data_IF_085632005701
#
_entry.id   IF_085632005701
#
_cell.length_a   1.000
_cell.length_b   1.000
_cell.length_c   1.000
_cell.angle_alpha   90.00
_cell.angle_beta   90.00
_cell.angle_gamma   90.00
#
_symmetry.space_group_name_H-M   'P 1'
#
loop_
_entity.id
_entity.type
_entity.pdbx_description
1 polymer ?
#
# COMPACT_ATOMS: atom_id res chain seq x y z
N UNK A 1 17.78 12.18 -3.97
CA UNK A 1 16.94 13.39 -4.28
C UNK A 1 15.85 12.40 -5.58
N UNK A 2 15.31 13.08 -6.55
CA UNK A 2 14.17 12.83 -6.92
C UNK A 2 14.79 12.17 -8.26
N UNK A 3 15.79 12.45 -8.84
CA UNK A 3 16.57 11.52 -9.55
C UNK A 3 17.62 10.50 -9.80
N UNK A 4 17.96 10.32 -8.19
CA UNK A 4 18.12 9.24 -8.01
C UNK A 4 17.23 7.91 -7.85
N UNK A 5 16.21 8.30 -7.38
CA UNK A 5 14.91 7.41 -7.47
C UNK A 5 14.50 6.82 -8.63
N UNK A 6 14.65 7.85 -9.71
CA UNK A 6 14.40 7.25 -10.86
C UNK A 6 15.07 5.52 -11.42
N UNK A 7 16.42 5.16 -10.92
CA UNK A 7 16.48 4.44 -11.64
C UNK A 7 16.33 3.28 -11.06
N UNK A 8 15.59 4.07 -9.96
CA UNK A 8 15.15 2.17 -9.14
C UNK A 8 13.26 1.70 -9.17
N UNK A 9 13.20 2.55 -10.34
CA UNK A 9 11.31 2.45 -10.73
C UNK A 9 11.13 1.76 -11.28
N UNK A 10 10.12 1.31 -11.09
CA UNK A 10 9.09 -0.35 -11.10
C UNK A 10 7.82 0.60 -11.70
N UNK A 11 7.38 -0.80 -12.22
CA UNK A 11 6.17 0.04 -12.71
C UNK A 11 5.44 -1.45 -11.90
N UNK A 12 4.20 -1.31 -11.24
CA UNK A 12 3.40 -1.81 -10.56
C UNK A 12 2.10 -2.76 -10.98
N UNK A 13 1.41 -3.75 -10.78
CA UNK A 13 -0.15 -4.09 -11.10
C UNK A 13 -0.51 -5.13 -9.66
N UNK A 14 -1.54 -4.57 -9.66
CA UNK A 14 -2.64 -5.29 -8.78
C UNK A 14 -3.22 -6.20 -9.12
N UNK A 15 -2.82 -7.44 -7.97
CA UNK A 15 -3.21 -8.70 -8.26
C UNK A 15 -4.75 -9.01 -8.12
N UNK A 16 -5.78 -9.05 -8.95
CA UNK A 16 -6.62 -9.58 -9.22
C UNK A 16 -7.21 -11.04 -7.98
N UNK A 17 -6.33 -11.28 -7.75
CA UNK A 17 -6.97 -12.87 -7.11
C UNK A 17 -6.93 -12.31 -5.17
N UNK A 18 -6.61 -11.51 -4.76
CA UNK A 18 -5.88 -10.45 -3.64
C UNK A 18 -7.03 -9.79 -3.78
N UNK A 19 -7.72 -9.22 -4.22
CA UNK A 19 -8.68 -8.19 -3.84
C UNK A 19 -10.13 -8.24 -3.68
N UNK A 20 -10.39 -7.71 -2.36
CA UNK A 20 -11.60 -7.62 -1.56
C UNK A 20 -12.50 -7.45 -2.71
N UNK A 21 -13.77 -8.03 -2.56
CA UNK A 21 -14.79 -7.81 -3.41
C UNK A 21 -15.66 -6.55 -3.81
N UNK A 22 -15.46 -5.45 -2.82
CA UNK A 22 -15.57 -4.35 -2.74
C UNK A 22 -14.69 -3.14 -3.48
N UNK A 23 -13.61 -4.13 -3.99
CA UNK A 23 -12.91 -3.22 -4.96
C UNK A 23 -12.43 -3.23 -6.24
N UNK A 24 -13.00 -2.64 -7.82
CA UNK A 24 -12.81 -3.37 -8.76
C UNK A 24 -11.46 -2.22 -9.24
N UNK A 25 -10.90 -3.26 -9.68
CA UNK A 25 -9.74 -3.44 -10.82
C UNK A 25 -9.83 -2.48 -12.28
N UNK A 26 -9.10 -1.50 -12.46
CA UNK A 26 -9.18 -1.00 -14.11
C UNK A 26 -7.90 -1.26 -14.54
N UNK A 27 -7.58 -0.31 -15.75
CA UNK A 27 -6.44 0.21 -16.47
C UNK A 27 -5.39 -0.81 -16.57
N UNK A 28 -5.69 -1.94 -16.34
CA UNK A 28 -5.34 -3.22 -16.66
C UNK A 28 -4.34 -3.38 -15.31
N UNK A 29 -5.13 -3.46 -14.39
CA UNK A 29 -5.03 -4.07 -12.98
C UNK A 29 -3.93 -3.14 -12.72
N UNK A 30 -3.85 -1.51 -13.00
CA UNK A 30 -2.92 -0.22 -12.36
C UNK A 30 -3.79 0.65 -11.17
N UNK A 31 -5.36 0.35 -11.83
CA UNK A 31 -6.17 0.63 -10.83
C UNK A 31 -6.98 0.15 -9.79
N UNK A 32 -7.04 0.50 -8.40
CA UNK A 32 -8.44 0.26 -7.41
C UNK A 32 -9.27 1.12 -7.26
N UNK A 33 -10.57 0.70 -7.82
CA UNK A 33 -11.79 1.46 -6.56
C UNK A 33 -12.42 0.97 -5.72
N UNK A 34 -12.50 1.94 -4.65
CA UNK A 34 -13.65 1.06 -3.89
C UNK A 34 -14.83 1.54 -4.15
N UNK A 35 -15.98 0.42 -4.73
CA UNK A 35 -17.48 0.80 -5.30
C UNK A 35 -18.00 1.02 -3.85
N UNK A 36 -19.24 2.38 -4.27
CA UNK A 36 -20.15 2.84 -3.57
C UNK A 36 -21.39 1.85 -3.61
N UNK A 37 -21.38 1.11 -4.75
CA UNK A 37 -22.19 0.40 -5.00
C UNK A 37 -22.43 -1.11 -3.85
N UNK A 38 -20.98 -1.37 -3.22
CA UNK A 38 -21.10 -2.23 -3.16
C UNK A 38 -20.34 -3.56 -3.46
N UNK A 39 -20.18 -4.85 -2.56
CA UNK A 39 -19.33 -5.32 -3.11
C UNK A 39 -19.83 -6.24 -4.31
N UNK A 40 -19.44 -7.07 -5.43
CA UNK A 40 -19.52 -7.71 -6.46
C UNK A 40 -19.46 -9.35 -6.64
N UNK A 41 -20.05 -9.95 -6.58
CA UNK A 41 -19.28 -11.68 -6.94
C UNK A 41 -18.23 -11.61 -7.44
N UNK A 42 -17.84 -12.04 -6.52
CA UNK A 42 -15.36 -12.32 -7.07
C UNK A 42 -15.40 -14.49 -6.54
N UNK A 43 -14.81 -14.85 -7.42
CA UNK A 43 -14.34 -16.28 -7.13
C UNK A 43 -13.57 -16.48 -5.87
N UNK A 44 -13.42 -17.25 -5.03
CA UNK A 44 -12.92 -17.25 -4.01
C UNK A 44 -11.44 -17.95 -3.90
N UNK A 45 -10.67 -16.97 -3.73
CA UNK A 45 -9.46 -18.20 -3.62
C UNK A 45 -9.09 -17.13 -2.48
N UNK A 46 -7.85 -18.78 -2.64
CA UNK A 46 -7.25 -18.52 -0.44
C UNK A 46 -6.85 -17.22 -0.61
N UNK A 47 -6.17 -16.72 -1.60
CA UNK A 47 -5.35 -15.29 -1.18
C UNK A 47 -6.37 -13.96 -1.43
N UNK A 48 -7.57 -14.38 -1.24
CA UNK A 48 -8.30 -13.28 -1.37
C UNK A 48 -8.35 -12.72 0.02
N UNK A 49 -8.29 -11.19 0.00
CA UNK A 49 -9.12 -10.42 1.11
C UNK A 49 -10.39 -10.49 1.01
N UNK A 50 -10.84 -11.31 2.13
CA UNK A 50 -12.24 -11.54 2.18
C UNK A 50 -13.32 -10.49 3.23
N UNK A 51 -12.78 -9.59 3.80
CA UNK A 51 -13.01 -8.81 4.97
C UNK A 51 -12.53 -7.05 4.59
N UNK A 52 -11.53 -7.59 4.92
CA UNK A 52 -10.65 -6.11 4.90
C UNK A 52 -10.60 -5.24 3.20
N UNK A 53 -10.85 -4.25 3.47
CA UNK A 53 -10.80 -3.76 2.03
C UNK A 53 -9.32 -3.38 0.62
N UNK A 54 -9.09 -4.64 1.23
CA UNK A 54 -7.32 -4.62 0.47
C UNK A 54 -6.85 -4.95 -0.58
N UNK A 55 -5.93 -5.27 -0.89
CA UNK A 55 -5.43 -6.11 -2.87
C UNK A 55 -3.64 -5.44 -2.36
N UNK A 56 -3.40 -6.36 -2.54
CA UNK A 56 -1.64 -6.87 -3.10
C UNK A 56 -1.62 -6.45 -4.64
N UNK A 57 -0.09 -5.70 -4.65
CA UNK A 57 0.36 -5.90 -6.10
C UNK A 57 0.68 -7.55 -6.58
N UNK A 58 0.94 -7.57 -7.78
CA UNK A 58 1.18 -9.05 -8.23
C UNK A 58 2.83 -9.06 -7.74
N UNK A 59 3.54 -7.85 -7.79
CA UNK A 59 5.06 -7.71 -7.78
C UNK A 59 5.48 -7.88 -6.13
N UNK A 60 6.59 -8.52 -5.76
CA UNK A 60 7.13 -8.29 -4.61
C UNK A 60 8.60 -8.26 -4.78
N UNK A 61 9.00 -8.29 -3.47
CA UNK A 61 10.71 -7.57 -3.80
C UNK A 61 11.03 -8.92 -2.27
N UNK A 62 11.98 -9.15 -2.48
CA UNK A 62 13.29 -9.81 -1.39
C UNK A 62 14.52 -9.28 -1.24
N UNK A 63 14.48 -8.47 -1.85
CA UNK A 63 16.35 -7.67 -2.26
C UNK A 63 16.38 -6.32 -3.38
N UNK A 64 17.47 -5.77 -2.89
CA UNK A 64 17.15 -4.66 -4.28
C UNK A 64 16.77 -3.70 -3.45
N UNK A 65 16.72 -2.39 -4.32
CA UNK A 65 16.15 -0.80 -3.91
C UNK A 65 14.95 -0.82 -5.32
N UNK A 66 14.00 -0.59 -4.89
CA UNK A 66 12.69 -0.01 -5.56
C UNK A 66 11.82 0.60 -5.26
N UNK A 67 11.47 1.48 -6.08
CA UNK A 67 10.79 2.46 -6.22
C UNK A 67 9.47 2.98 -7.25
N UNK A 68 8.45 3.47 -6.11
CA UNK A 68 7.25 3.12 -7.19
C UNK A 68 6.30 4.33 -6.59
N UNK A 69 5.34 5.18 -7.21
CA UNK A 69 4.37 5.62 -7.73
C UNK A 69 3.17 5.93 -7.00
N UNK A 70 1.91 5.84 -6.36
CA UNK A 70 0.69 5.93 -6.87
C UNK A 70 -0.14 7.20 -6.21
N UNK A 71 -1.36 7.35 -6.96
CA UNK A 71 -1.91 8.54 -7.28
C UNK A 71 -3.22 7.84 -6.03
N UNK A 72 -3.93 8.72 -4.97
CA UNK A 72 -4.71 8.65 -4.29
C UNK A 72 -5.59 9.66 -4.48
N UNK A 73 -7.02 9.04 -4.88
CA UNK A 73 -7.82 10.48 -4.94
C UNK A 73 -8.54 11.43 -4.20
N UNK A 74 -8.71 9.99 -2.45
CA UNK A 74 -8.92 11.45 -1.58
C UNK A 74 -8.94 10.43 -0.19
N UNK A 75 -8.72 11.12 0.44
CA UNK A 75 -8.72 10.11 1.96
C UNK A 75 -10.00 9.31 2.46
N UNK A 76 -9.84 8.21 3.06
CA UNK A 76 -8.73 7.90 3.43
C UNK A 76 -8.34 6.48 2.68
N UNK A 77 -7.05 6.10 2.43
CA UNK A 77 -6.72 5.08 2.13
C UNK A 77 -5.07 4.76 3.68
N UNK A 78 -4.75 3.33 3.06
CA UNK A 78 -3.34 3.45 3.66
C UNK A 78 -2.75 2.44 2.69
N UNK A 79 -1.32 2.78 2.61
CA UNK A 79 -0.39 2.88 1.52
C UNK A 79 0.81 1.91 2.02
N UNK A 80 1.50 0.51 1.90
CA UNK A 80 2.06 0.23 2.12
C UNK A 80 2.68 -0.78 2.03
N UNK A 81 3.65 -2.21 2.56
CA UNK A 81 4.11 -3.28 2.41
C UNK A 81 3.68 -4.19 3.06
N UNK A 82 3.40 -5.49 3.24
CA UNK A 82 3.53 -6.90 3.76
C UNK A 82 4.33 -8.19 3.54
N UNK A 83 4.45 -8.71 4.58
CA UNK A 83 4.66 -10.39 4.24
C UNK A 83 3.63 -11.21 3.34
N UNK A 84 3.49 -12.02 2.85
CA UNK A 84 2.87 -13.05 2.18
C UNK A 84 1.44 -13.48 3.12
N UNK A 85 2.33 -13.72 4.14
CA UNK A 85 1.57 -14.56 5.32
C UNK A 85 0.24 -13.53 6.34
N UNK A 86 0.37 -12.18 6.05
CA UNK A 86 -0.69 -11.51 6.23
C UNK A 86 -1.78 -12.34 6.26
N UNK A 87 -3.03 -13.01 7.47
CA UNK A 87 -4.15 -13.28 6.94
C UNK A 87 -5.23 -13.26 6.02
N UNK A 88 -5.83 -13.54 5.42
CA UNK A 88 -7.00 -12.70 4.28
C UNK A 88 -8.02 -13.08 4.80
N UNK A 89 -8.51 -14.34 5.60
CA UNK A 89 -9.89 -14.59 5.81
C UNK A 89 -10.87 -13.72 7.19
N UNK A 90 -9.96 -13.40 8.52
CA UNK A 90 -10.17 -12.84 9.22
C UNK A 90 -10.61 -11.43 8.95
N UNK A 91 -11.67 -10.98 9.98
CA UNK A 91 -12.14 -9.21 10.48
C UNK A 91 -10.97 -9.05 11.10
N UNK A 92 -10.35 -7.65 11.20
CA UNK A 92 -9.71 -7.24 12.27
C UNK A 92 -8.12 -7.17 12.00
N UNK A 93 -7.77 -6.38 12.84
CA UNK A 93 -6.28 -5.81 12.77
C UNK A 93 -5.10 -6.69 12.16
N UNK A 94 -5.28 -8.18 12.26
CA UNK A 94 -4.40 -9.32 11.77
C UNK A 94 -4.35 -9.05 10.26
N UNK A 95 -5.10 -8.49 9.59
CA UNK A 95 -5.33 -8.88 8.41
C UNK A 95 -5.22 -7.04 8.00
N UNK A 96 -4.90 -6.00 8.49
CA UNK A 96 -4.86 -4.77 8.02
C UNK A 96 -3.64 -4.70 8.15
N UNK A 97 -3.25 -3.86 6.96
CA UNK A 97 -2.00 -3.06 6.83
C UNK A 97 -0.84 -2.28 7.86
N UNK A 98 0.09 -3.01 8.45
CA UNK A 98 0.00 -1.46 9.57
C UNK A 98 -0.05 -1.81 10.83
N UNK A 99 -1.33 -2.83 11.24
CA UNK A 99 -1.83 -2.79 12.64
C UNK A 99 -1.07 -4.42 13.05
N UNK A 100 -0.50 -4.92 12.44
CA UNK A 100 0.01 -6.34 12.85
C UNK A 100 1.74 -6.24 12.78
N UNK A 101 2.41 -6.83 13.24
CA UNK A 101 3.70 -7.30 12.96
C UNK A 101 4.17 -7.61 11.73
N UNK A 102 3.12 -7.97 10.86
CA UNK A 102 4.07 -8.57 9.73
C UNK A 102 4.01 -7.20 8.08
N UNK A 103 3.25 -6.43 8.02
CA UNK A 103 3.13 -5.13 7.87
C UNK A 103 3.50 -3.76 7.72
N UNK A 104 3.53 -2.67 7.35
CA UNK A 104 4.25 -1.71 7.51
C UNK A 104 3.38 -0.77 6.81
N UNK A 105 2.59 0.33 7.30
CA UNK A 105 1.71 1.59 6.20
C UNK A 105 1.84 2.73 6.86
N UNK A 106 1.41 3.83 5.46
CA UNK A 106 1.36 5.32 5.91
C UNK A 106 -0.13 5.56 5.68
N UNK A 107 -1.07 5.65 6.81
CA UNK A 107 -2.08 6.60 6.68
C UNK A 107 -2.48 7.46 5.60
N UNK A 108 -2.90 7.95 4.57
CA UNK A 108 -3.76 9.40 4.52
C UNK A 108 -4.74 9.27 4.78
N UNK A 109 -4.71 9.96 5.58
CA UNK A 109 -6.34 10.26 6.30
C UNK A 109 -6.61 12.11 6.12
N UNK A 110 -7.49 12.60 6.62
CA UNK A 110 -7.90 13.99 5.97
C UNK A 110 -7.13 15.13 6.37
N UNK A 111 -6.93 14.72 7.60
CA UNK A 111 -6.55 16.03 9.14
C UNK A 111 -4.45 15.91 9.01
N UNK A 112 -4.33 14.40 8.84
CA UNK A 112 -2.90 13.78 9.27
C UNK A 112 -2.71 12.80 8.73
N UNK A 113 -1.25 12.54 8.12
CA UNK A 113 -0.73 11.65 8.11
C UNK A 113 -0.18 10.62 9.25
N UNK A 114 -0.01 9.06 9.23
CA UNK A 114 0.05 8.34 10.53
C UNK A 114 0.97 7.41 9.35
N UNK A 115 1.88 7.18 10.58
CA UNK A 115 2.48 5.81 9.74
C UNK A 115 2.51 4.70 11.25
N UNK A 116 1.87 3.11 10.41
CA UNK A 116 1.76 2.39 11.23
C UNK A 116 2.65 1.40 11.16
N UNK A 117 2.97 0.55 12.42
CA UNK A 117 3.41 -0.74 12.07
C UNK A 117 3.44 -1.66 13.74
N UNK A 118 3.29 -3.07 13.53
CA UNK A 118 2.85 -3.23 15.24
C UNK A 118 1.61 -2.93 15.60
N UNK A 119 0.44 -2.09 14.78
CA UNK A 119 -0.54 -1.78 15.40
C UNK A 119 -0.36 -0.48 16.43
N UNK A 120 1.27 0.59 16.20
CA UNK A 120 1.76 1.30 16.66
C UNK A 120 1.31 2.66 15.85
N UNK A 121 1.01 3.32 15.78
CA UNK A 121 0.78 5.02 15.32
C UNK A 121 1.73 5.91 15.80
N UNK A 122 2.32 6.24 14.70
CA UNK A 122 2.76 7.87 14.91
C UNK A 122 2.46 8.75 13.93
N UNK A 123 2.03 9.83 14.57
CA UNK A 123 1.21 11.45 13.77
C UNK A 123 2.63 11.98 12.99
N UNK A 124 2.39 12.11 12.08
CA UNK A 124 3.32 12.70 11.01
C UNK A 124 3.38 14.27 11.26
N UNK A 125 4.63 15.36 11.47
CA UNK A 125 4.50 16.53 11.07
C UNK A 125 3.99 16.73 9.34
N UNK A 126 3.93 17.98 9.42
CA UNK A 126 3.32 18.38 7.96
C UNK A 126 1.88 18.62 7.47
N UNK A 127 1.64 18.97 6.34
CA UNK A 127 0.76 18.88 5.21
C UNK A 127 0.48 17.38 5.61
N UNK A 128 -1.02 17.51 5.62
CA UNK A 128 -1.58 15.81 5.16
C UNK A 128 -2.26 15.45 3.95
N UNK A 129 -2.26 16.66 2.88
CA UNK A 129 -2.80 16.73 1.66
C UNK A 129 -1.37 16.21 0.70
N UNK A 130 -1.56 15.21 -0.14
CA UNK A 130 -0.91 14.35 -1.03
C UNK A 130 -1.34 13.73 -2.27
N UNK A 131 -1.91 13.85 -3.23
CA UNK A 131 -1.93 13.12 -4.36
C UNK A 131 -1.35 12.38 -4.77
N UNK A 132 -0.03 12.34 -4.73
CA UNK A 132 0.78 11.03 -5.42
C UNK A 132 2.01 10.86 -4.12
N UNK A 133 1.97 9.81 -3.83
CA UNK A 133 3.36 9.43 -2.91
C UNK A 133 3.89 8.10 -3.23
N UNK A 134 5.27 8.87 -3.35
CA UNK A 134 6.32 7.81 -3.67
C UNK A 134 6.94 6.98 -2.32
N UNK A 135 7.07 5.46 -2.61
CA UNK A 135 7.56 4.59 -1.54
C UNK A 135 9.23 4.14 -2.45
N UNK A 136 9.84 4.36 -1.83
CA UNK A 136 11.30 3.68 -2.16
C UNK A 136 11.94 2.45 -0.59
N UNK A 137 11.76 1.43 -1.07
CA UNK A 137 12.08 0.25 -0.46
C UNK A 137 13.50 -0.33 -0.89
N UNK A 138 14.15 0.16 0.25
CA UNK A 138 15.98 -0.67 0.49
C UNK A 138 15.69 -2.09 1.05
N UNK A 139 15.57 -3.14 0.54
CA UNK A 139 15.40 -4.26 1.12
C UNK A 139 16.96 -4.61 2.11
N UNK A 140 17.77 -5.28 1.35
CA UNK A 140 18.93 -5.20 2.64
C UNK A 140 19.27 -3.73 3.60
N UNK A 141 19.41 -2.84 3.29
CA UNK A 141 19.39 -1.70 4.24
C UNK A 141 18.14 -1.59 5.59
N UNK A 142 16.79 -2.39 4.98
CA UNK A 142 16.27 -2.70 5.72
C UNK A 142 15.47 -1.22 6.10
N UNK A 143 15.01 0.08 4.93
CA UNK A 143 14.14 0.91 5.04
C UNK A 143 13.19 0.74 4.08
N UNK A 144 12.08 1.35 4.38
CA UNK A 144 10.60 1.91 3.25
C UNK A 144 10.43 3.36 3.90
N UNK A 145 10.86 3.92 2.66
CA UNK A 145 10.40 5.30 2.50
C UNK A 145 9.56 6.26 2.22
N UNK A 146 8.73 6.97 2.19
CA UNK A 146 7.99 7.38 1.99
C UNK A 146 8.54 9.31 1.40
N UNK A 147 7.80 9.65 0.73
CA UNK A 147 7.74 10.64 -0.07
C UNK A 147 5.99 11.41 -1.05
N UNK A 148 6.18 12.59 -0.26
CA UNK A 148 4.89 13.23 -0.93
C UNK A 148 5.04 14.20 -2.12
N UNK A 149 4.46 13.89 -3.33
CA UNK A 149 4.44 14.72 -4.32
C UNK A 149 5.72 14.72 -5.69
N UNK A 150 6.57 13.68 -4.91
CA UNK A 150 7.70 13.29 -5.11
C UNK A 150 8.75 14.12 -5.13
N UNK A 151 8.93 14.74 -3.77
CA UNK A 151 9.65 15.19 -3.73
C UNK A 151 9.91 15.83 -1.64
N UNK A 152 8.84 15.88 -1.00
CA UNK A 152 9.31 15.86 0.09
C UNK A 152 8.98 14.72 0.92
N UNK A 153 10.26 14.05 1.68
CA UNK A 153 10.24 13.48 2.84
C UNK A 153 9.05 13.16 3.74
N UNK A 154 8.37 11.94 3.71
CA UNK A 154 7.38 12.04 4.99
C UNK A 154 7.48 11.02 6.13
N UNK A 155 7.96 10.16 5.89
CA UNK A 155 8.84 8.99 6.64
C UNK A 155 9.55 8.31 5.94
N UNK A 156 10.20 7.50 6.94
CA UNK A 156 11.10 6.37 6.78
C UNK A 156 10.89 4.80 8.10
N UNK A 157 9.95 3.79 7.53
CA UNK A 157 10.24 2.98 8.61
C UNK A 157 11.38 2.37 8.51
N UNK A 158 12.52 1.63 9.70
CA UNK A 158 13.79 0.87 10.05
C UNK A 158 12.96 -0.39 10.28
N UNK A 159 13.64 -1.81 9.54
CA UNK A 159 13.23 -2.81 9.94
C UNK A 159 13.85 -3.70 9.33
N UNK A 160 14.35 -4.70 9.91
CA UNK A 160 15.29 -6.12 9.03
C UNK A 160 14.29 -6.93 8.66
N UNK A 161 14.12 -6.67 7.43
CA UNK A 161 12.90 -7.18 6.64
C UNK A 161 13.83 -8.99 6.56
N UNK A 162 12.67 -9.98 6.95
CA UNK A 162 13.13 -11.34 7.06
C UNK A 162 12.27 -11.94 5.80
N UNK A 163 11.54 -11.48 5.25
CA UNK A 163 10.29 -12.09 3.97
C UNK A 163 9.98 -11.62 2.40
N UNK A 164 9.72 -12.12 1.76
CA UNK A 164 9.46 -11.31 0.57
C UNK A 164 8.23 -10.24 0.76
N UNK A 165 8.50 -9.07 0.19
CA UNK A 165 7.41 -8.18 0.71
C UNK A 165 6.68 -7.52 -0.48
N UNK A 166 5.48 -7.33 -0.04
CA UNK A 166 4.16 -7.08 -1.10
C UNK A 166 3.54 -6.13 -0.98
N UNK A 167 3.55 -4.84 -2.36
CA UNK A 167 2.83 -3.40 -1.62
C UNK A 167 1.47 -4.06 -1.54
N UNK A 168 0.70 -3.34 -0.89
CA UNK A 168 -0.36 -3.17 -0.82
C UNK A 168 -1.14 -2.13 -0.10
N UNK A 169 -2.69 -1.98 -0.55
CA UNK A 169 -3.40 -0.87 -0.27
C UNK A 169 -4.43 -1.51 0.25
N UNK A 170 -5.05 -0.35 1.34
CA UNK A 170 -6.05 -0.64 2.30
C UNK A 170 -6.84 0.39 1.46
N UNK A 171 -8.33 0.50 1.28
CA UNK A 171 -8.79 1.31 0.29
C UNK A 171 -10.27 1.81 0.79
N UNK A 172 -10.46 3.12 1.67
CA UNK A 172 -12.03 3.60 1.56
C UNK A 172 -12.79 3.25 0.59
N UNK A 173 -14.16 3.71 1.33
CA UNK A 173 -15.34 4.02 0.74
C UNK A 173 -15.24 5.24 -0.43
N UNK A 174 -15.76 4.86 -1.98
CA UNK A 174 -15.13 6.29 -2.94
C UNK A 174 -13.77 6.27 -3.13
N UNK A 175 -12.74 5.52 -2.60
CA UNK A 175 -11.68 6.20 -3.03
C UNK A 175 -10.79 5.19 -3.70
N UNK A 176 -9.95 6.23 -4.45
CA UNK A 176 -9.28 4.72 -5.83
C UNK A 176 -8.06 5.00 -5.61
N UNK A 177 -6.80 4.15 -6.05
CA UNK A 177 -5.38 4.28 -6.23
C UNK A 177 -5.28 3.63 -7.62
N UNK A 178 -4.43 4.38 -7.92
CA UNK A 178 -3.56 3.99 -9.36
C UNK A 178 -2.10 4.40 -9.06
N UNK A 179 -1.53 2.59 -9.63
CA UNK A 179 -0.69 3.22 -9.17
C UNK A 179 0.72 3.28 -10.62
N UNK A 180 1.21 4.70 -10.51
CA UNK A 180 1.74 5.35 -11.99
C UNK A 180 2.76 4.26 -12.66
N UNK A 181 2.60 4.42 -13.82
CA UNK A 181 3.64 3.66 -15.06
C UNK A 181 4.75 4.54 -14.89
N UNK A 182 6.13 3.97 -14.93
CA UNK A 182 7.02 4.49 -15.43
C UNK A 182 7.22 5.25 -17.25
#
# INVERSE_FOLDING_TARGET
>A
GKEGLSAYRCSLTFDPRTANGHLSLSLENRRAEHLISGPRPVPPYEVRFDHTWQVLCFQSFRSGRHYWELEVSKPWAYVGVTYETIPRKEKGKRCMVGMNDLSWSLQLDEHQLCAWHSGRREALAGPSHHSRIGMLLDYEAGTLTYYGDGQTRLHAFHCAFTEELFPACWIGEGVSITLCST
#
